data_IF_672907304877
#
_entry.id   IF_672907304877
#
_cell.length_a   1.000
_cell.length_b   1.000
_cell.length_c   1.000
_cell.angle_alpha   90.00
_cell.angle_beta   90.00
_cell.angle_gamma   90.00
#
_symmetry.space_group_name_H-M   'P 1'
#
loop_
_entity.id
_entity.type
_entity.pdbx_description
1 polymer ?
#
# COMPACT_ATOMS: atom_id res chain seq x y z
N UNK A 1 -14.56 23.37 -26.17
CA UNK A 1 -14.88 22.46 -26.08
C UNK A 1 -15.11 21.81 -24.80
N UNK A 2 -15.82 21.71 -23.46
CA UNK A 2 -15.80 21.75 -21.76
C UNK A 2 -15.67 20.05 -21.97
N UNK A 3 -15.24 19.27 -21.77
CA UNK A 3 -14.67 17.84 -20.95
C UNK A 3 -13.27 18.55 -20.19
N UNK A 4 -13.68 19.53 -19.16
CA UNK A 4 -11.88 19.18 -18.36
C UNK A 4 -12.94 18.35 -16.97
N UNK A 5 -12.39 17.53 -16.25
CA UNK A 5 -12.93 17.12 -15.48
C UNK A 5 -12.88 15.27 -15.23
N UNK A 6 -12.02 14.52 -16.04
CA UNK A 6 -11.69 13.34 -15.02
C UNK A 6 -11.22 14.09 -14.25
N UNK A 7 -11.84 14.60 -12.94
CA UNK A 7 -10.82 14.60 -11.76
C UNK A 7 -11.22 12.95 -11.24
N UNK A 8 -10.33 11.84 -11.68
CA UNK A 8 -10.87 10.59 -10.70
C UNK A 8 -9.55 10.63 -9.87
N UNK A 9 -10.70 11.48 -8.80
CA UNK A 9 -9.85 11.08 -7.15
C UNK A 9 -10.55 10.08 -6.99
N UNK A 10 -9.55 8.99 -7.43
CA UNK A 10 -9.52 7.47 -7.13
C UNK A 10 -8.75 7.67 -5.53
N UNK A 11 -9.00 7.26 -3.97
CA UNK A 11 -8.13 6.98 -3.51
C UNK A 11 -7.37 6.08 -3.48
N UNK A 12 -6.25 5.91 -2.86
CA UNK A 12 -5.44 4.76 -2.70
C UNK A 12 -6.55 3.65 -1.68
N UNK A 13 -6.34 2.31 -1.71
CA UNK A 13 -6.94 1.31 -1.08
C UNK A 13 -6.44 0.61 0.09
N UNK A 14 -6.93 0.78 1.63
CA UNK A 14 -5.55 -0.06 1.95
C UNK A 14 -5.93 -1.81 2.06
N UNK A 15 -4.91 -2.10 2.16
CA UNK A 15 -4.64 -3.70 2.47
C UNK A 15 -4.52 -4.16 3.91
N UNK A 16 -4.42 -5.18 3.93
CA UNK A 16 -3.75 -5.88 5.26
C UNK A 16 -1.89 -5.45 5.39
N UNK A 17 -1.22 -4.48 4.40
CA UNK A 17 0.30 -4.90 4.39
C UNK A 17 0.93 -3.99 5.26
N UNK A 18 1.71 -4.01 6.49
CA UNK A 18 2.50 -3.09 6.91
C UNK A 18 4.35 -3.73 7.45
N UNK A 19 4.64 -2.48 8.17
CA UNK A 19 6.17 -2.67 8.01
C UNK A 19 6.27 -2.45 9.66
N UNK A 20 6.08 -3.33 10.76
CA UNK A 20 6.23 -3.33 12.09
C UNK A 20 7.78 -2.41 12.67
N UNK A 21 8.17 -3.11 12.21
CA UNK A 21 9.90 -2.48 12.32
C UNK A 21 10.51 -0.86 11.99
N UNK A 22 9.58 -0.19 11.12
CA UNK A 22 9.28 0.93 10.43
C UNK A 22 10.86 1.10 10.06
N UNK A 23 10.69 0.62 8.78
CA UNK A 23 11.95 0.08 7.83
C UNK A 23 13.10 -0.12 8.71
N UNK A 24 13.21 -0.45 10.19
CA UNK A 24 14.51 -0.68 10.62
C UNK A 24 15.13 -1.87 9.81
N UNK A 25 14.63 -2.73 9.37
CA UNK A 25 14.89 -3.77 8.66
C UNK A 25 15.38 -3.86 7.40
N UNK A 26 17.17 -4.43 6.71
CA UNK A 26 17.61 -4.51 6.26
C UNK A 26 16.67 -4.53 4.54
N UNK A 27 17.00 -3.90 3.61
CA UNK A 27 16.12 -4.22 2.28
C UNK A 27 15.00 -4.35 2.27
N UNK A 28 14.14 -3.49 3.21
CA UNK A 28 12.53 -3.71 3.17
C UNK A 28 12.17 -4.98 3.34
N UNK A 29 12.88 -6.27 4.23
CA UNK A 29 12.57 -7.41 5.09
C UNK A 29 11.05 -7.18 5.89
N UNK A 30 11.15 -6.42 6.43
CA UNK A 30 9.96 -6.27 7.63
C UNK A 30 8.99 -5.94 7.14
N UNK A 31 8.12 -5.91 5.61
CA UNK A 31 6.79 -6.06 5.35
C UNK A 31 6.23 -7.47 5.89
N UNK A 32 5.01 -7.24 6.02
CA UNK A 32 4.12 -8.59 6.83
C UNK A 32 2.84 -8.13 6.65
N UNK A 33 2.27 -9.25 6.29
CA UNK A 33 0.42 -9.46 6.36
C UNK A 33 -0.07 -9.23 7.63
N UNK A 34 -0.90 -8.20 7.94
CA UNK A 34 -1.87 -8.02 9.49
C UNK A 34 -2.55 -9.61 9.55
N UNK A 35 -2.98 -10.36 9.01
CA UNK A 35 -3.00 -11.58 9.02
C UNK A 35 -2.71 -12.78 9.61
N UNK A 36 -1.47 -12.49 9.43
CA UNK A 36 -0.19 -13.40 9.49
C UNK A 36 0.00 -14.01 8.36
N UNK A 37 -0.64 -14.36 7.41
CA UNK A 37 -0.34 -15.32 5.86
C UNK A 37 1.48 -14.93 5.76
N UNK A 38 1.74 -15.84 5.15
CA UNK A 38 3.15 -15.79 4.17
C UNK A 38 3.35 -14.55 3.13
N UNK A 39 4.03 -13.60 3.24
CA UNK A 39 4.24 -12.79 2.26
C UNK A 39 5.34 -13.36 1.73
N UNK A 40 4.77 -14.13 0.27
CA UNK A 40 5.37 -14.73 -0.88
C UNK A 40 4.96 -14.19 -2.06
N UNK A 41 4.34 -13.44 -2.25
CA UNK A 41 3.64 -12.46 -3.14
C UNK A 41 4.24 -11.18 -3.00
N UNK A 42 4.97 -10.43 -4.63
CA UNK A 42 5.05 -8.76 -4.18
C UNK A 42 4.67 -8.07 -5.19
N UNK A 43 4.05 -6.99 -5.16
CA UNK A 43 3.60 -6.58 -6.13
C UNK A 43 3.78 -4.76 -6.30
N UNK A 44 4.77 -4.43 -5.78
CA UNK A 44 5.14 -2.93 -5.27
C UNK A 44 4.85 -2.09 -6.55
N UNK A 45 4.56 -0.54 -6.69
CA UNK A 45 4.82 0.45 -7.27
C UNK A 45 6.11 1.43 -6.98
N UNK A 46 7.37 0.37 -7.49
CA UNK A 46 8.64 0.79 -7.17
C UNK A 46 9.12 -0.11 -6.39
N UNK A 47 10.47 0.54 -5.69
CA UNK A 47 10.89 -0.32 -4.54
C UNK A 47 10.67 0.17 -3.11
N UNK A 48 10.35 -0.46 -2.50
CA UNK A 48 10.36 0.00 -1.06
C UNK A 48 11.20 -0.16 -0.38
N UNK A 49 12.06 -0.18 -0.53
CA UNK A 49 13.14 -0.19 0.18
C UNK A 49 14.04 0.79 -0.08
N UNK A 50 13.81 2.04 -1.22
CA UNK A 50 14.50 3.06 -1.66
C UNK A 50 13.85 4.32 -1.04
N UNK A 51 13.01 3.75 -0.92
CA UNK A 51 11.63 5.28 -0.41
C UNK A 51 12.21 6.26 0.74
N UNK A 52 13.38 7.08 0.94
CA UNK A 52 13.42 7.93 2.22
C UNK A 52 12.13 8.48 2.58
N UNK A 53 11.86 8.62 3.67
CA UNK A 53 10.69 9.15 4.58
C UNK A 53 9.39 8.27 4.28
N UNK A 54 9.58 7.17 4.07
CA UNK A 54 8.67 6.10 3.66
C UNK A 54 7.11 5.95 4.19
N UNK A 55 6.04 5.78 4.22
CA UNK A 55 5.23 5.39 4.98
C UNK A 55 5.31 3.64 5.84
N UNK A 56 4.67 3.11 6.57
CA UNK A 56 5.16 1.91 7.03
C UNK A 56 3.80 1.14 6.51
N UNK A 57 2.67 1.55 6.06
CA UNK A 57 1.26 0.61 5.94
C UNK A 57 1.34 0.65 4.11
N UNK A 58 0.18 -0.25 3.65
CA UNK A 58 0.69 -0.78 2.21
C UNK A 58 -0.68 -0.29 1.46
N UNK A 59 -1.25 -0.01 0.75
CA UNK A 59 -2.14 0.47 -0.15
C UNK A 59 -2.44 0.23 -1.38
N UNK A 60 -3.44 -0.58 -2.47
CA UNK A 60 -3.44 -0.32 -3.34
C UNK A 60 -3.15 0.92 -4.38
N UNK A 61 -2.39 1.50 -5.07
CA UNK A 61 -2.02 2.61 -5.94
C UNK A 61 -3.33 2.81 -7.09
N UNK A 62 -4.03 4.22 -6.77
CA UNK A 62 -5.13 5.03 -7.68
C UNK A 62 -4.28 4.73 -9.09
N UNK A 63 -2.94 5.38 -9.12
CA UNK A 63 -2.58 5.84 -10.35
C UNK A 63 -1.95 4.46 -10.83
N UNK A 64 -1.96 3.59 -10.49
CA UNK A 64 -1.68 2.00 -11.56
C UNK A 64 -3.15 1.31 -11.28
N UNK A 65 -4.33 2.14 -10.96
CA UNK A 65 -5.05 1.46 -11.46
C UNK A 65 -5.61 0.20 -10.38
N UNK A 66 -5.37 0.33 -9.07
CA UNK A 66 -5.74 -0.58 -7.93
C UNK A 66 -4.45 -1.70 -8.06
N UNK A 67 -3.73 -1.88 -9.12
CA UNK A 67 -2.77 -3.05 -9.76
C UNK A 67 -1.48 -3.22 -9.18
N UNK A 68 -1.10 -2.31 -8.61
CA UNK A 68 0.79 -2.52 -7.80
C UNK A 68 0.56 -1.74 -6.33
N UNK A 69 1.19 -1.88 -5.45
CA UNK A 69 0.75 -1.63 -3.91
C UNK A 69 1.88 -0.33 -4.29
N UNK A 70 1.42 0.63 -3.60
CA UNK A 70 1.93 1.84 -2.80
C UNK A 70 2.54 1.35 -0.74
N UNK A 71 3.60 2.50 -0.44
CA UNK A 71 4.15 2.49 0.58
C UNK A 71 2.22 3.93 1.16
N UNK A 72 2.31 4.08 2.06
CA UNK A 72 1.48 5.13 3.01
C UNK A 72 1.81 5.32 3.99
N UNK A 73 1.40 6.39 4.75
CA UNK A 73 1.42 7.23 5.88
C UNK A 73 0.22 6.43 7.04
N UNK A 74 0.52 5.12 7.63
CA UNK A 74 -0.22 4.86 8.42
C UNK A 74 -1.50 5.63 9.39
N UNK A 75 -1.42 6.91 9.49
CA UNK A 75 -2.53 7.97 9.64
C UNK A 75 -3.15 8.42 8.82
N UNK A 76 -3.48 8.08 7.71
CA UNK A 76 -4.01 8.30 6.63
C UNK A 76 -5.31 7.68 6.86
N UNK A 77 -6.55 8.77 6.59
CA UNK A 77 -7.99 7.72 6.20
C UNK A 77 -8.33 7.69 4.94
N UNK A 78 -8.08 6.22 4.44
CA UNK A 78 -8.27 5.71 3.06
C UNK A 78 -9.60 4.65 3.24
N UNK A 79 -10.40 4.22 2.12
CA UNK A 79 -10.59 3.09 1.91
C UNK A 79 -10.36 1.84 2.53
N UNK A 80 -11.04 0.61 2.64
CA UNK A 80 -9.99 -0.44 2.94
C UNK A 80 -10.71 -1.77 2.61
N UNK A 81 -10.43 -3.02 1.94
CA UNK A 81 -11.10 -4.57 1.61
C UNK A 81 -10.76 -5.00 3.21
N UNK A 82 -11.83 -5.81 3.70
CA UNK A 82 -11.54 -6.95 4.56
C UNK A 82 -11.55 -8.25 4.14
N UNK A 83 -11.03 -9.52 4.32
CA UNK A 83 -10.66 -10.68 4.06
C UNK A 83 -11.32 -11.47 5.35
N UNK A 84 -12.44 -12.12 5.36
CA UNK A 84 -12.72 -13.13 6.02
C UNK A 84 -13.15 -14.70 6.11
N UNK A 85 -12.88 -15.76 6.48
CA UNK A 85 -12.73 -16.78 6.84
C UNK A 85 -14.19 -17.09 7.13
N UNK A 86 -14.62 -18.15 6.42
CA UNK A 86 -16.27 -18.48 6.97
C UNK A 86 -16.16 -19.51 8.28
#
# INVERSE_FOLDING_TARGET
SLVNGRVDNYQDIWIGLHDPTMGQQPNGGGWEWSNSDVLNYLNWDGDPSSTVNRGHCGSLTASSGFLKWGDYYCDGTLPFVCKFKQ
#
